data_IF_325720217861
#
_entry.id   IF_325720217861
#
_cell.length_a   1.000
_cell.length_b   1.000
_cell.length_c   1.000
_cell.angle_alpha   90.00
_cell.angle_beta   90.00
_cell.angle_gamma   90.00
#
_symmetry.space_group_name_H-M   'P 1'
#
loop_
_entity.id
_entity.type
_entity.pdbx_description
1 polymer ?
#
# COMPACT_ATOMS: atom_id res chain seq x y z
N UNK A 1 2.13 -34.48 2.60
CA UNK A 1 1.80 -33.39 3.88
C UNK A 1 2.00 -32.28 3.14
N UNK A 2 0.61 -31.59 3.24
CA UNK A 2 0.52 -30.32 2.35
C UNK A 2 1.46 -29.58 3.05
N UNK A 3 2.60 -28.98 2.45
CA UNK A 3 3.71 -27.87 2.55
C UNK A 3 2.78 -26.67 3.02
N UNK A 4 2.67 -26.32 3.92
CA UNK A 4 2.03 -24.92 4.42
C UNK A 4 2.79 -24.05 3.70
N UNK A 5 2.20 -22.79 3.07
CA UNK A 5 2.44 -21.89 2.29
C UNK A 5 3.84 -20.81 3.63
N UNK A 6 5.33 -20.53 3.12
CA UNK A 6 5.40 -20.06 3.92
C UNK A 6 5.38 -18.64 4.09
N UNK A 7 4.76 -18.01 3.55
CA UNK A 7 4.04 -16.80 3.75
C UNK A 7 2.71 -16.63 4.58
N UNK A 8 2.12 -17.39 4.79
CA UNK A 8 1.43 -17.64 5.82
C UNK A 8 1.89 -17.36 7.26
N UNK A 9 3.09 -17.98 7.66
CA UNK A 9 3.56 -17.83 8.63
C UNK A 9 4.10 -16.59 8.65
N UNK A 10 4.10 -15.87 8.29
CA UNK A 10 4.32 -13.95 8.31
C UNK A 10 3.81 -14.14 9.44
N UNK A 11 4.42 -13.06 10.56
CA UNK A 11 3.84 -12.29 11.92
C UNK A 11 3.21 -11.31 11.87
N UNK A 12 4.08 -10.37 11.12
CA UNK A 12 3.66 -8.72 10.95
C UNK A 12 3.06 -8.16 9.21
N UNK A 13 2.07 -9.30 8.75
CA UNK A 13 1.65 -8.67 7.73
C UNK A 13 1.58 -7.34 7.25
N UNK A 14 0.45 -6.47 8.36
CA UNK A 14 -0.49 -5.31 8.07
C UNK A 14 1.01 -4.33 8.10
N UNK A 15 2.33 -4.63 8.66
CA UNK A 15 2.91 -3.64 8.64
C UNK A 15 3.58 -3.84 7.86
N UNK A 16 4.15 -4.60 7.09
CA UNK A 16 4.81 -5.18 5.80
C UNK A 16 4.16 -4.42 4.74
N UNK A 17 2.66 -4.52 4.74
CA UNK A 17 1.84 -4.07 3.50
C UNK A 17 1.94 -2.27 3.70
N UNK A 18 1.62 -1.96 5.04
CA UNK A 18 1.29 -0.55 5.42
C UNK A 18 2.92 0.11 4.57
N UNK A 19 4.19 -0.65 5.36
CA UNK A 19 5.43 0.26 4.89
C UNK A 19 5.28 0.53 2.70
N UNK A 20 4.87 -0.82 2.98
CA UNK A 20 5.03 -0.96 0.92
C UNK A 20 4.37 -0.01 0.38
N UNK A 21 2.82 -0.44 0.52
CA UNK A 21 2.14 0.84 0.41
C UNK A 21 2.32 2.40 -0.15
N UNK A 22 2.29 2.56 1.67
CA UNK A 22 3.01 3.67 1.75
C UNK A 22 3.96 4.44 1.09
N UNK A 23 5.11 3.83 1.14
CA UNK A 23 6.51 4.13 0.44
C UNK A 23 6.60 4.03 -1.56
N UNK A 24 5.08 2.96 -1.92
CA UNK A 24 4.35 3.12 -3.37
C UNK A 24 4.01 4.40 -3.34
N UNK A 25 3.34 5.00 -2.57
CA UNK A 25 2.47 6.63 -2.62
C UNK A 25 3.18 7.93 -2.93
N UNK A 26 4.28 7.42 -2.29
CA UNK A 26 5.23 9.09 -2.90
C UNK A 26 5.69 8.91 -4.48
N UNK A 27 6.08 8.26 -4.89
CA UNK A 27 6.38 8.53 -6.11
C UNK A 27 5.20 8.19 -7.06
N UNK A 28 4.10 7.34 -6.60
CA UNK A 28 2.74 7.59 -7.31
C UNK A 28 1.95 8.74 -7.21
N UNK A 29 2.00 9.56 -6.11
CA UNK A 29 1.96 10.86 -5.99
C UNK A 29 2.65 12.05 -6.84
N UNK A 30 3.95 11.93 -6.72
CA UNK A 30 4.44 12.49 -7.59
C UNK A 30 4.55 12.92 -9.18
N UNK A 31 4.16 11.35 -9.40
CA UNK A 31 3.95 11.49 -11.18
C UNK A 31 2.20 11.37 -11.50
N UNK A 32 1.52 11.65 -10.29
CA UNK A 32 0.19 12.43 -10.55
C UNK A 32 -0.02 13.97 -11.26
N UNK A 33 0.68 14.31 -9.87
CA UNK A 33 0.97 15.95 -9.61
C UNK A 33 1.98 16.59 -11.20
N UNK A 34 2.95 15.64 -11.44
CA UNK A 34 3.67 15.79 -12.60
C UNK A 34 2.68 15.79 -13.98
N UNK A 35 2.29 14.88 -13.97
CA UNK A 35 0.85 14.37 -15.25
C UNK A 35 -0.16 15.55 -15.05
N UNK A 36 -0.51 15.78 -14.33
CA UNK A 36 -1.69 17.11 -13.51
C UNK A 36 -1.03 18.70 -14.03
N UNK A 37 0.18 18.55 -13.67
CA UNK A 37 1.07 19.95 -14.33
C UNK A 37 1.26 19.96 -15.94
N UNK A 38 1.75 18.69 -16.57
CA UNK A 38 1.88 18.68 -18.05
C UNK A 38 0.39 19.28 -18.72
N UNK A 39 -0.69 18.45 -18.07
CA UNK A 39 -2.25 19.19 -18.44
C UNK A 39 -2.19 20.38 -18.74
N UNK A 40 -1.59 21.44 -17.59
CA UNK A 40 -2.19 22.61 -17.76
C UNK A 40 -3.21 23.21 -15.98
N UNK A 41 -3.09 21.74 -15.38
CA UNK A 41 -3.91 22.12 -14.45
C UNK A 41 -2.49 22.48 -13.63
N UNK A 42 -2.68 23.76 -13.45
CA UNK A 42 -1.86 24.56 -12.09
C UNK A 42 -1.60 24.23 -11.24
N UNK A 43 -0.70 23.96 -10.50
CA UNK A 43 -0.57 23.57 -8.90
C UNK A 43 -1.50 24.08 -8.20
N UNK A 44 -2.53 23.55 -7.61
CA UNK A 44 -4.08 24.14 -7.25
C UNK A 44 -3.99 23.78 -5.67
N UNK A 45 -3.09 22.46 -5.56
CA UNK A 45 -2.28 22.08 -4.64
C UNK A 45 -1.22 21.81 -4.15
N UNK A 46 -0.07 22.17 -3.16
CA UNK A 46 1.46 21.83 -3.35
C UNK A 46 1.49 20.64 -2.76
N UNK A 47 2.34 19.87 -4.14
CA UNK A 47 2.66 18.70 -3.92
C UNK A 47 3.21 17.71 -2.37
N UNK A 48 3.97 18.59 -1.69
CA UNK A 48 3.99 17.72 -0.52
C UNK A 48 2.98 18.08 0.53
N UNK A 49 2.04 18.72 0.48
CA UNK A 49 0.53 18.01 0.93
C UNK A 49 -0.06 17.17 0.97
N UNK A 50 0.00 16.98 -0.97
CA UNK A 50 -0.56 15.75 -1.43
C UNK A 50 -0.37 14.51 -1.25
N UNK A 51 1.43 14.79 -0.89
CA UNK A 51 2.09 13.24 -1.10
C UNK A 51 2.39 13.11 0.86
N UNK A 52 2.01 14.08 1.55
CA UNK A 52 1.52 13.41 3.33
C UNK A 52 0.37 12.81 3.17
N UNK A 53 -0.50 13.46 2.27
CA UNK A 53 -2.01 13.00 2.35
C UNK A 53 -2.58 11.66 2.19
N UNK A 54 -1.35 11.63 0.81
CA UNK A 54 -1.27 10.31 -0.31
C UNK A 54 -0.82 8.93 0.99
N UNK A 55 0.67 9.38 1.57
CA UNK A 55 0.99 8.51 2.31
C UNK A 55 0.58 8.01 3.25
N UNK A 56 -0.29 9.26 4.20
CA UNK A 56 -1.28 8.50 5.50
C UNK A 56 -2.43 7.16 4.74
N UNK A 57 -2.98 8.20 4.08
CA UNK A 57 -4.15 7.40 3.39
C UNK A 57 -3.68 5.76 2.77
N UNK A 58 -2.21 5.31 2.19
CA UNK A 58 -1.97 4.47 1.26
C UNK A 58 -1.35 3.40 2.98
N UNK A 59 -0.76 4.36 3.84
CA UNK A 59 -0.28 3.24 5.18
C UNK A 59 -2.01 2.34 5.63
N UNK A 60 -2.56 3.49 6.10
CA UNK A 60 -3.80 3.06 6.53
C UNK A 60 -4.83 2.08 6.11
N UNK A 61 -4.80 2.02 4.44
CA UNK A 61 -5.24 1.03 3.64
C UNK A 61 -4.19 -0.08 3.48
N UNK A 62 -3.08 0.24 3.59
CA UNK A 62 -2.56 -0.98 2.76
C UNK A 62 -2.45 -1.81 4.52
N UNK A 63 -2.37 -1.33 5.77
CA UNK A 63 -2.49 -1.86 6.86
C UNK A 63 -3.78 -2.63 6.96
N UNK A 64 -4.93 -2.38 6.41
CA UNK A 64 -6.25 -2.95 6.43
C UNK A 64 -6.29 -3.83 5.54
N UNK A 65 -5.59 -4.16 3.99
CA UNK A 65 -5.85 -4.59 2.77
C UNK A 65 -4.72 -5.79 3.27
N UNK A 66 -4.13 -5.37 4.27
CA UNK A 66 -2.13 -6.52 4.18
C UNK A 66 -2.13 -7.47 4.51
N UNK A 67 -3.12 -7.66 5.27
CA UNK A 67 -3.67 -9.18 5.89
C UNK A 67 -3.87 -9.97 4.96
N UNK A 68 -4.67 -9.66 4.22
CA UNK A 68 -5.84 -10.11 3.27
C UNK A 68 -4.63 -10.81 2.05
N UNK A 69 -4.03 -9.76 1.58
CA UNK A 69 -3.31 -9.86 0.70
C UNK A 69 -2.29 -10.66 0.99
N UNK A 70 -1.19 -10.56 1.97
CA UNK A 70 -0.29 -10.98 2.54
C UNK A 70 -0.66 -12.88 2.74
N UNK A 71 -1.37 -12.74 3.52
CA UNK A 71 -1.82 -14.40 3.91
C UNK A 71 -2.83 -15.28 2.61
N UNK A 72 -3.05 -14.64 1.86
CA UNK A 72 -4.10 -15.23 0.52
C UNK A 72 -3.31 -16.86 0.21
N UNK A 73 -4.31 -17.84 -0.12
CA UNK A 73 -3.58 -19.13 -0.44
C UNK A 73 -3.90 -19.17 -1.61
N UNK A 74 -3.17 -19.96 -1.89
CA UNK A 74 -2.87 -20.27 -3.30
C UNK A 74 -4.23 -20.91 -3.69
N UNK A 75 -4.86 -20.30 -4.98
CA UNK A 75 -4.31 -19.33 -5.90
C UNK A 75 -4.74 -18.21 -5.42
N UNK A 76 -3.28 -17.20 -5.50
CA UNK A 76 -3.20 -15.90 -4.99
C UNK A 76 -3.31 -14.93 -5.95
N UNK A 77 -2.74 -15.09 -7.19
CA UNK A 77 -2.35 -14.18 -7.95
C UNK A 77 -3.54 -13.24 -8.69
N UNK A 78 -4.67 -13.74 -8.73
CA UNK A 78 -5.62 -12.83 -9.34
C UNK A 78 -6.73 -12.15 -7.76
N UNK A 79 -6.85 -13.20 -7.04
CA UNK A 79 -7.12 -12.52 -5.72
C UNK A 79 -6.32 -11.23 -4.76
N UNK A 80 -4.58 -11.53 -5.05
CA UNK A 80 -4.03 -10.06 -4.47
C UNK A 80 -4.58 -8.94 -5.57
N UNK A 81 -4.68 -9.11 -6.90
CA UNK A 81 -4.77 -8.34 -7.87
C UNK A 81 -6.01 -7.63 -7.62
N UNK A 82 -7.31 -8.27 -6.64
CA UNK A 82 -8.63 -8.06 -6.65
C UNK A 82 -8.52 -7.10 -5.85
N UNK A 83 -7.72 -7.32 -4.57
CA UNK A 83 -7.60 -6.75 -3.27
C UNK A 83 -6.86 -5.57 -3.63
N UNK A 84 -5.51 -5.57 -4.41
CA UNK A 84 -4.68 -4.35 -4.68
C UNK A 84 -5.94 -3.01 -5.23
N UNK A 85 -6.33 -3.90 -6.09
CA UNK A 85 -7.14 -2.80 -7.33
C UNK A 85 -8.45 -2.22 -6.08
N UNK A 86 -8.96 -3.12 -5.27
CA UNK A 86 -10.60 -2.39 -4.65
C UNK A 86 -9.72 -1.77 -3.68
N UNK A 87 -8.49 -2.03 -2.56
CA UNK A 87 -8.21 -0.55 -1.85
C UNK A 87 -7.65 0.47 -2.55
N UNK A 88 -7.11 0.70 -3.59
CA UNK A 88 -6.96 2.00 -4.56
C UNK A 88 -8.38 2.43 -4.82
N UNK A 89 -9.40 1.90 -4.99
CA UNK A 89 -10.62 2.43 -5.56
C UNK A 89 -11.12 2.66 -3.76
N UNK A 90 -11.21 1.83 -3.28
CA UNK A 90 -12.00 2.39 -1.33
C UNK A 90 -11.04 3.91 -1.09
N UNK A 91 -9.77 3.79 -1.69
CA UNK A 91 -8.96 4.88 -1.15
C UNK A 91 -9.36 6.29 -1.77
N UNK A 92 -9.63 6.50 -2.89
CA UNK A 92 -9.31 7.22 -3.75
C UNK A 92 -11.02 8.56 -2.87
N UNK A 93 -11.79 7.80 -2.27
CA UNK A 93 -12.74 9.09 -1.81
C UNK A 93 -11.88 9.63 -0.54
N UNK A 94 -11.69 8.85 0.36
CA UNK A 94 -10.60 9.95 1.28
C UNK A 94 -10.10 10.44 1.01
N UNK A 95 -9.08 10.13 0.21
CA UNK A 95 -7.51 10.97 -0.75
C UNK A 95 -8.15 12.09 -0.98
N UNK A 96 -9.90 11.91 -2.19
CA UNK A 96 -10.40 13.39 -2.36
C UNK A 96 -10.78 14.43 -1.80
N UNK A 97 -11.62 14.06 -0.64
CA UNK A 97 -12.15 14.45 0.34
C UNK A 97 -11.20 15.60 1.14
N UNK A 98 -9.54 14.52 1.22
CA UNK A 98 -8.47 15.05 2.39
C UNK A 98 -8.34 16.25 1.35
N UNK A 99 -7.96 16.00 -0.11
CA UNK A 99 -7.59 17.23 -0.83
C UNK A 99 -8.60 18.28 -0.89
N UNK A 100 -9.62 18.05 -1.34
CA UNK A 100 -10.57 19.10 -1.14
C UNK A 100 -11.04 20.26 0.32
N UNK A 101 -10.53 19.33 1.83
CA UNK A 101 -10.31 20.17 3.03
C UNK A 101 -8.87 21.18 2.68
N UNK A 102 -7.96 20.99 2.41
CA UNK A 102 -6.61 21.23 1.89
C UNK A 102 -6.85 22.57 0.69
N UNK A 103 -7.71 22.62 0.41
CA UNK A 103 -8.05 23.43 -0.80
C UNK A 103 -9.25 24.51 0.18
N UNK A 104 -10.01 24.19 0.56
CA UNK A 104 -11.00 25.24 1.61
C UNK A 104 -9.83 25.76 2.78
N UNK A 105 -9.25 25.57 3.17
CA UNK A 105 -8.11 26.14 3.92
C UNK A 105 -7.15 27.38 3.11
N UNK A 106 -6.97 26.94 2.12
CA UNK A 106 -6.09 27.72 1.43
C UNK A 106 -6.60 28.80 0.42
N UNK A 107 -8.20 28.33 0.22
CA UNK A 107 -9.41 29.50 -0.41
C UNK A 107 -10.58 29.84 0.27
N UNK A 108 -10.39 29.76 1.82
CA UNK A 108 -11.37 29.86 2.52
C UNK A 108 -11.80 31.37 1.90
N UNK A 109 -11.79 32.54 1.66
CA UNK A 109 -12.51 33.34 0.68
C UNK A 109 -13.22 33.54 -0.12
N UNK A 110 -12.92 32.58 -0.98
CA UNK A 110 -13.99 31.94 -2.11
C UNK A 110 -14.97 30.82 -2.24
N UNK A 111 -14.32 30.03 -0.44
CA UNK A 111 -15.74 29.11 0.01
C UNK A 111 -16.60 30.02 1.01
N UNK A 112 -16.76 31.12 1.48
CA UNK A 112 -17.35 31.70 1.92
C UNK A 112 -18.69 32.08 1.85
N UNK A 113 -18.99 32.11 0.73
CA UNK A 113 -20.47 32.08 -0.22
C UNK A 113 -21.06 31.05 -0.33
N UNK A 114 -20.48 29.32 -0.97
CA UNK A 114 -20.81 28.21 -0.64
C UNK A 114 -21.79 27.84 0.07
N UNK A 115 -22.99 27.21 -0.39
CA UNK A 115 -24.14 26.21 0.78
C UNK A 115 -23.05 24.85 0.61
N UNK A 116 -23.37 24.32 2.13
CA UNK A 116 -22.77 23.32 2.28
C UNK A 116 -23.01 22.35 1.08
N UNK A 117 -24.28 21.67 0.29
CA UNK A 117 -24.77 21.15 -0.99
C UNK A 117 -23.58 21.56 -2.18
N UNK A 118 -23.48 23.04 -2.21
CA UNK A 118 -22.36 23.33 -3.58
C UNK A 118 -20.95 22.34 -3.30
N UNK A 119 -20.86 22.71 -2.43
CA UNK A 119 -19.68 21.58 -1.68
C UNK A 119 -19.61 20.08 -2.08
N UNK A 120 -20.74 19.36 -1.60
CA UNK A 120 -21.06 18.07 -1.96
C UNK A 120 -21.02 17.61 -3.16
N UNK A 121 -21.60 18.90 -4.30
CA UNK A 121 -21.75 18.48 -5.38
C UNK A 121 -20.27 18.31 -6.45
N UNK A 122 -19.69 19.83 -5.79
CA UNK A 122 -18.19 19.75 -6.13
C UNK A 122 -17.07 18.62 -6.01
N UNK A 123 -17.66 17.85 -4.91
CA UNK A 123 -16.54 16.51 -4.20
C UNK A 123 -17.22 15.37 -5.12
N UNK A 124 -18.59 15.55 -5.32
CA UNK A 124 -18.59 14.36 -6.50
C UNK A 124 -18.40 14.69 -7.49
N UNK A 125 -18.59 16.11 -8.29
CA UNK A 125 -17.67 15.66 -9.79
C UNK A 125 -16.03 15.73 -9.72
N UNK A 126 -15.12 15.99 -8.65
CA UNK A 126 -14.02 16.28 -8.78
C UNK A 126 -13.62 14.13 -8.24
N UNK A 127 -14.50 13.57 -7.45
CA UNK A 127 -14.18 12.30 -7.26
C UNK A 127 -14.80 11.18 -8.38
N UNK A 128 -15.64 11.52 -9.40
CA UNK A 128 -16.00 11.13 -10.34
C UNK A 128 -15.11 11.17 -11.61
N UNK A 129 -14.40 12.44 -11.95
CA UNK A 129 -13.47 12.44 -12.35
C UNK A 129 -12.19 12.29 -12.45
N UNK A 130 -11.52 11.86 -10.71
CA UNK A 130 -10.44 11.21 -10.03
C UNK A 130 -10.26 9.75 -10.42
N UNK A 131 -11.77 9.27 -10.50
CA UNK A 131 -11.85 7.62 -10.66
C UNK A 131 -11.47 7.22 -12.37
N UNK A 132 -12.26 8.45 -13.09
CA UNK A 132 -11.86 8.06 -14.65
C UNK A 132 -10.68 8.44 -15.45
N UNK A 133 -9.62 9.58 -14.84
CA UNK A 133 -8.73 9.95 -15.55
C UNK A 133 -7.29 8.73 -14.33
N UNK A 134 -7.12 9.00 -12.93
CA UNK A 134 -6.40 8.03 -12.85
C UNK A 134 -6.88 6.83 -11.72
N UNK A 135 -8.10 7.10 -10.93
CA UNK A 135 -8.13 5.74 -10.31
C UNK A 135 -8.41 4.37 -11.11
N UNK A 136 -8.48 4.64 -11.84
CA UNK A 136 -8.49 3.14 -12.99
C UNK A 136 -7.05 2.55 -13.25
N UNK A 137 -6.11 3.30 -14.01
CA UNK A 137 -5.08 3.51 -14.17
C UNK A 137 -4.32 3.05 -12.70
N UNK A 138 -4.55 3.45 -11.66
CA UNK A 138 -3.66 3.18 -10.15
C UNK A 138 -3.91 2.26 -9.54
N UNK A 139 -5.27 1.86 -9.95
CA UNK A 139 -5.78 0.74 -9.03
C UNK A 139 -5.06 -0.11 -9.48
N UNK A 140 -4.62 -0.36 -11.55
CA UNK A 140 -3.98 -2.08 -12.18
C UNK A 140 -3.13 -1.79 -11.75
N UNK A 141 -2.23 -0.68 -11.63
CA UNK A 141 -0.97 -0.66 -11.18
C UNK A 141 -0.74 -0.60 -9.68
N UNK A 142 -2.10 -0.59 -8.60
CA UNK A 142 -2.10 -1.28 -7.51
C UNK A 142 -1.83 -2.79 -7.50
N UNK A 143 -2.86 -3.34 -8.33
CA UNK A 143 -2.96 -4.86 -8.20
C UNK A 143 -1.93 -5.56 -8.53
N UNK A 144 -1.38 -5.02 -9.83
CA UNK A 144 0.28 -5.53 -9.74
C UNK A 144 1.18 -5.46 -8.85
N UNK A 145 1.59 -3.89 -7.77
CA UNK A 145 2.02 -4.06 -6.71
C UNK A 145 1.57 -5.25 -5.43
N UNK A 146 0.33 -5.39 -5.48
CA UNK A 146 0.29 -6.48 -4.45
C UNK A 146 0.31 -7.81 -4.88
N UNK A 147 0.14 -8.08 -5.89
CA UNK A 147 0.82 -9.34 -6.34
C UNK A 147 2.37 -9.73 -6.14
N UNK A 148 3.41 -8.60 -6.81
CA UNK A 148 4.43 -8.26 -6.18
C UNK A 148 5.11 -8.53 -4.71
N UNK A 149 4.00 -7.99 -3.75
CA UNK A 149 3.88 -7.84 -2.35
C UNK A 149 4.21 -9.43 -2.10
N UNK A 150 2.62 -9.95 -2.47
CA UNK A 150 2.76 -11.67 -1.87
C UNK A 150 3.66 -12.27 -2.79
N UNK A 151 4.04 -12.15 -3.72
CA UNK A 151 4.70 -13.07 -4.94
C UNK A 151 6.04 -13.36 -4.32
N UNK A 152 6.58 -12.14 -4.21
CA UNK A 152 8.21 -11.76 -4.09
C UNK A 152 8.61 -11.44 -2.54
N UNK A 153 8.26 -10.24 -2.27
CA UNK A 153 8.62 -9.51 -1.81
C UNK A 153 8.36 -10.22 -0.20
N UNK A 154 7.42 -10.63 0.22
CA UNK A 154 7.33 -11.88 1.42
C UNK A 154 8.16 -12.65 1.51
N UNK A 155 8.48 -13.68 0.27
CA UNK A 155 9.59 -14.86 0.32
C UNK A 155 10.87 -14.64 0.45
N UNK A 156 11.42 -13.21 -0.18
CA UNK A 156 12.21 -12.62 0.33
C UNK A 156 12.66 -12.10 1.44
N UNK A 157 11.63 -11.48 2.10
CA UNK A 157 11.94 -11.08 3.85
C UNK A 157 12.12 -12.21 4.84
N UNK A 158 10.99 -13.48 4.35
CA UNK A 158 11.19 -14.47 4.99
C UNK A 158 12.55 -15.40 4.66
N UNK A 159 13.01 -15.66 3.80
CA UNK A 159 14.50 -16.64 3.56
C UNK A 159 15.25 -15.45 4.51
N UNK A 160 15.26 -14.03 4.40
CA UNK A 160 16.24 -13.64 4.83
C UNK A 160 16.22 -13.81 6.36
N UNK A 161 14.74 -13.60 6.99
CA UNK A 161 15.03 -13.96 8.56
C UNK A 161 14.91 -15.05 8.68
N UNK A 162 14.90 -16.23 8.12
CA UNK A 162 15.50 -17.46 8.50
C UNK A 162 17.09 -18.07 8.17
N UNK A 163 17.94 -17.00 7.48
CA UNK A 163 19.18 -17.05 7.33
C UNK A 163 19.37 -15.76 8.34
N UNK A 164 19.09 -15.59 9.10
CA UNK A 164 19.29 -14.58 9.81
C UNK A 164 19.05 -15.02 11.38
N UNK A 165 18.16 -16.05 11.35
CA UNK A 165 17.73 -16.70 12.60
C UNK A 165 18.70 -17.75 12.93
N UNK A 166 19.88 -18.60 11.71
CA UNK A 166 20.67 -19.54 11.69
C UNK A 166 21.55 -18.88 12.11
N UNK A 167 21.75 -17.51 11.75
CA UNK A 167 23.39 -16.94 12.20
C UNK A 167 23.45 -16.18 13.55
N UNK A 168 22.60 -16.06 14.05
CA UNK A 168 22.15 -15.72 15.65
C UNK A 168 22.10 -16.66 16.67
N UNK A 169 21.62 -18.35 15.61
CA UNK A 169 21.64 -19.57 17.03
C UNK A 169 22.82 -20.47 16.59
N UNK A 170 23.89 -20.21 16.51
CA UNK A 170 24.83 -21.65 16.28
C UNK A 170 25.27 -22.39 16.87
N UNK A 171 24.69 -22.53 18.18
CA UNK A 171 24.54 -23.42 19.70
C UNK A 171 24.23 -24.34 18.96
N UNK A 172 22.78 -24.27 18.63
CA UNK A 172 21.59 -25.65 18.30
C UNK A 172 22.57 -26.75 17.26
N UNK A 173 23.31 -25.92 16.31
CA UNK A 173 23.70 -27.31 14.90
C UNK A 173 25.13 -27.61 15.98
N UNK A 174 26.59 -27.07 16.84
CA UNK A 174 27.06 -27.83 17.16
C UNK A 174 27.30 -28.84 18.02
N UNK A 175 25.67 -28.93 19.18
CA UNK A 175 25.01 -29.86 20.22
C UNK A 175 24.87 -31.30 19.57
N UNK A 176 24.50 -31.46 18.03
CA UNK A 176 23.79 -32.67 17.55
C UNK A 176 25.28 -33.54 16.38
N UNK A 177 26.21 -32.76 16.86
CA UNK A 177 27.61 -33.55 16.17
C UNK A 177 28.44 -34.18 17.37
N UNK A 178 28.30 -33.28 18.45
CA UNK A 178 28.92 -34.00 19.40
C UNK A 178 28.35 -34.95 20.64
N UNK A 179 28.59 -36.16 19.99
CA UNK A 179 28.59 -37.64 20.51
C UNK A 179 28.79 -38.63 19.56
N UNK A 180 29.98 -38.84 18.91
CA UNK A 180 30.64 -40.32 18.51
C UNK A 180 31.04 -41.07 20.18
N UNK A 181 30.11 -41.76 20.64
CA UNK A 181 29.94 -42.29 21.98
C UNK A 181 30.80 -43.72 21.26
N UNK A 182 32.18 -43.73 21.01
CA UNK A 182 32.90 -45.06 21.01
C UNK A 182 32.71 -45.43 22.69
N UNK A 183 32.47 -47.26 22.42
CA UNK A 183 32.61 -48.13 22.89
C UNK A 183 32.74 -49.50 22.49
N UNK A 184 34.26 -49.41 22.38
CA UNK A 184 34.90 -50.92 22.38
C UNK A 184 36.73 -50.69 22.91
#
# INVERSE_FOLDING_TARGET
MKTQDPALAMSHPRLLAAIYFGLLSVPGTIIINALLDSIGVDQIIPVFKAVILGLFVAVCTGAIFGESIVHCKKPYKSKTFWLGFTMVIASLPIFDLGLLLFMTEEYAKLFSIAKFRDLVYFYLVILAYSYILFGFILSIIAGFAAMYLRGQLVYDILHTQERRKRVTNPTLVKSKVAHPRRVH
#
